data_IF_897177919411
#
_entry.id   IF_897177919411
#
_cell.length_a   1.000
_cell.length_b   1.000
_cell.length_c   1.000
_cell.angle_alpha   90.00
_cell.angle_beta   90.00
_cell.angle_gamma   90.00
#
_symmetry.space_group_name_H-M   'P 1'
#
loop_
_entity.id
_entity.type
_entity.pdbx_description
1 polymer ?
#
# COMPACT_ATOMS: atom_id res chain seq x y z
N UNK A 1 -18.93 22.01 -8.67
CA UNK A 1 -18.14 20.92 -7.20
C UNK A 1 -16.48 20.91 -7.88
N UNK A 2 -16.11 20.95 -7.10
CA UNK A 2 -14.65 20.79 -7.44
C UNK A 2 -14.67 19.12 -8.25
N UNK A 3 -13.54 19.08 -9.08
CA UNK A 3 -13.16 17.80 -10.17
C UNK A 3 -13.44 16.73 -8.88
N UNK A 4 -14.11 15.83 -9.24
CA UNK A 4 -13.72 14.33 -8.40
C UNK A 4 -12.18 13.86 -9.31
N UNK A 5 -11.41 13.87 -7.97
CA UNK A 5 -9.83 13.52 -8.28
C UNK A 5 -9.98 11.77 -8.79
N UNK A 6 -9.49 12.10 -9.75
CA UNK A 6 -8.90 10.09 -10.47
C UNK A 6 -8.02 9.78 -10.02
N UNK A 7 -8.52 8.11 -9.44
CA UNK A 7 -6.68 7.60 -8.54
C UNK A 7 -5.91 7.54 -9.78
N UNK A 8 -5.00 8.30 -10.24
CA UNK A 8 -4.09 7.59 -11.16
C UNK A 8 -3.11 7.00 -10.79
N UNK A 9 -2.50 6.48 -9.69
CA UNK A 9 -1.18 5.76 -9.35
C UNK A 9 -1.24 4.75 -10.52
N UNK A 10 -2.38 3.74 -10.99
CA UNK A 10 -1.73 2.66 -11.83
C UNK A 10 -1.65 3.04 -13.49
N UNK A 11 -1.48 4.62 -13.83
CA UNK A 11 -1.17 5.11 -14.38
C UNK A 11 0.39 4.90 -14.73
N UNK A 12 0.75 5.61 -13.72
CA UNK A 12 2.66 5.30 -13.22
C UNK A 12 2.51 4.03 -13.34
N UNK A 13 1.98 3.30 -12.68
CA UNK A 13 2.43 1.72 -12.09
C UNK A 13 2.76 1.04 -13.89
N UNK A 14 1.90 0.99 -14.71
CA UNK A 14 1.66 0.58 -16.02
C UNK A 14 2.75 1.31 -16.83
N UNK A 15 2.80 2.55 -16.64
CA UNK A 15 3.82 3.28 -17.40
C UNK A 15 5.48 2.72 -17.10
N UNK A 16 5.70 2.22 -15.48
CA UNK A 16 6.88 1.90 -15.22
C UNK A 16 7.00 0.43 -15.57
N UNK A 17 6.09 -0.66 -16.43
CA UNK A 17 6.39 -1.74 -16.75
C UNK A 17 6.55 -1.82 -17.91
N UNK A 18 6.32 -0.39 -18.79
CA UNK A 18 6.56 -0.29 -19.89
C UNK A 18 7.85 0.15 -20.78
N UNK A 19 7.81 1.14 -19.24
CA UNK A 19 9.45 1.86 -19.86
C UNK A 19 10.76 0.79 -19.53
N UNK A 20 10.92 0.24 -18.70
CA UNK A 20 12.03 -0.88 -18.05
C UNK A 20 11.79 -2.37 -18.04
N UNK A 21 12.63 -3.09 -18.92
CA UNK A 21 12.75 -4.36 -19.26
C UNK A 21 12.92 -5.18 -17.70
N UNK A 22 13.72 -4.91 -16.70
CA UNK A 22 13.93 -5.14 -15.79
C UNK A 22 14.03 -4.32 -14.64
N UNK A 23 12.67 -4.47 -13.69
CA UNK A 23 12.38 -3.59 -12.62
C UNK A 23 11.45 -4.66 -11.34
N UNK A 24 11.71 -3.35 -10.42
CA UNK A 24 11.13 -3.69 -8.79
C UNK A 24 10.41 -2.83 -8.66
N UNK A 25 8.77 -2.63 -8.22
CA UNK A 25 8.53 -1.72 -8.00
C UNK A 25 7.88 -2.39 -6.76
N UNK A 26 7.83 -1.23 -5.26
CA UNK A 26 7.64 -1.01 -3.94
C UNK A 26 6.84 -0.24 -3.81
N UNK A 27 5.39 -0.88 -3.24
CA UNK A 27 4.30 0.59 -2.66
C UNK A 27 4.53 0.01 -1.46
N UNK A 28 4.46 0.81 -0.05
CA UNK A 28 3.87 0.92 1.21
C UNK A 28 2.63 1.76 0.75
N UNK A 29 1.53 1.36 1.35
CA UNK A 29 0.20 1.79 1.49
C UNK A 29 -0.85 1.40 2.26
N UNK A 30 -2.06 2.18 2.49
CA UNK A 30 -3.04 1.83 3.43
C UNK A 30 -3.83 0.53 2.58
N UNK A 31 -4.58 -0.56 3.69
CA UNK A 31 -5.04 -1.49 2.81
C UNK A 31 -6.78 -1.71 4.14
N UNK A 32 -7.18 -2.32 4.08
CA UNK A 32 -8.53 -2.77 4.61
C UNK A 32 -9.11 -1.34 5.21
N UNK A 33 -9.85 -0.51 4.25
CA UNK A 33 -11.09 0.26 4.79
C UNK A 33 -12.17 -0.27 5.09
N UNK A 34 -12.81 -1.25 5.15
CA UNK A 34 -13.86 -1.98 5.62
C UNK A 34 -14.43 -2.06 7.42
N UNK A 35 -13.42 -1.94 7.99
CA UNK A 35 -13.50 -2.30 9.35
C UNK A 35 -13.20 -0.80 10.17
N UNK A 36 -13.24 -0.75 11.98
CA UNK A 36 -13.70 0.16 12.03
C UNK A 36 -12.29 1.16 12.41
N UNK A 37 -10.92 0.52 12.14
CA UNK A 37 -9.72 1.29 12.31
C UNK A 37 -9.51 1.93 10.88
N UNK A 38 -9.60 1.35 9.61
CA UNK A 38 -9.72 1.71 8.18
C UNK A 38 -11.02 2.55 8.20
N UNK A 39 -12.17 2.91 8.38
CA UNK A 39 -13.13 3.96 8.12
C UNK A 39 -12.40 5.17 9.09
N UNK A 40 -12.38 5.08 10.25
CA UNK A 40 -11.35 6.04 11.02
C UNK A 40 -10.54 7.23 9.98
N UNK A 41 -9.48 5.72 9.90
CA UNK A 41 -8.47 6.49 8.92
C UNK A 41 -8.97 7.33 8.04
N UNK A 42 -9.89 6.74 7.01
CA UNK A 42 -10.18 7.46 5.51
C UNK A 42 -10.60 8.59 6.06
N UNK A 43 -11.47 8.82 7.78
CA UNK A 43 -12.16 9.76 7.89
C UNK A 43 -11.10 10.98 8.70
N UNK A 44 -10.36 10.63 9.16
CA UNK A 44 -9.28 11.09 9.86
C UNK A 44 -8.56 12.39 8.87
N UNK A 45 -8.31 11.23 7.70
CA UNK A 45 -6.87 11.34 6.57
C UNK A 45 -7.62 12.54 5.37
N UNK A 46 -9.52 12.20 5.26
CA UNK A 46 -9.97 13.08 4.51
C UNK A 46 -9.82 14.30 5.13
N UNK A 47 -10.38 14.61 6.00
CA UNK A 47 -10.26 16.10 7.03
C UNK A 47 -9.40 17.00 7.27
N UNK A 48 -8.21 16.34 6.82
CA UNK A 48 -7.09 17.14 6.56
C UNK A 48 -6.80 17.54 5.16
N UNK A 49 -7.51 17.39 4.43
CA UNK A 49 -8.14 17.64 3.06
C UNK A 49 -6.79 16.56 1.75
N UNK A 50 -6.61 15.13 2.66
CA UNK A 50 -5.76 14.63 2.01
C UNK A 50 -6.54 13.04 1.37
N UNK A 51 -7.46 12.78 0.68
CA UNK A 51 -8.57 11.87 0.93
C UNK A 51 -7.78 10.72 0.38
N UNK A 52 -7.84 9.03 0.37
CA UNK A 52 -7.13 8.13 0.49
C UNK A 52 -7.55 7.78 -1.16
N UNK A 53 -8.04 8.52 -1.68
CA UNK A 53 -8.82 7.90 -3.14
C UNK A 53 -8.59 6.40 -3.65
N UNK A 54 -7.05 5.98 -3.51
CA UNK A 54 -6.68 4.59 -4.43
C UNK A 54 -7.83 3.65 -3.30
N UNK A 55 -7.49 4.09 -2.18
CA UNK A 55 -7.89 2.55 -1.05
C UNK A 55 -9.62 2.06 -1.14
N UNK A 56 -9.75 3.01 -1.62
CA UNK A 56 -11.92 2.54 -2.51
C UNK A 56 -11.67 1.27 -3.37
N UNK A 57 -10.65 1.83 -4.49
CA UNK A 57 -10.37 0.99 -5.59
C UNK A 57 -9.73 -0.11 -5.42
N UNK A 58 -8.88 -0.31 -4.88
CA UNK A 58 -7.96 -1.58 -4.45
C UNK A 58 -7.57 -1.82 -2.81
N UNK A 59 -9.10 -1.89 -2.05
CA UNK A 59 -9.05 -2.40 -0.76
C UNK A 59 -8.38 -3.44 0.14
N UNK A 60 -7.90 -4.21 -0.72
CA UNK A 60 -7.12 -5.66 0.10
C UNK A 60 -6.03 -5.89 -1.36
N UNK A 61 -5.24 -6.49 -0.60
CA UNK A 61 -3.98 -7.47 -1.18
C UNK A 61 -4.23 -7.99 -2.43
N UNK A 62 -6.03 -8.70 -2.77
CA UNK A 62 -5.70 -9.47 -3.97
C UNK A 62 -5.70 -8.11 -4.80
N UNK A 63 -6.87 -7.19 -4.45
CA UNK A 63 -7.14 -5.94 -5.22
C UNK A 63 -5.46 -5.54 -5.72
N UNK A 64 -4.79 -5.06 -4.50
CA UNK A 64 -3.69 -4.54 -4.93
C UNK A 64 -2.74 -5.61 -5.70
N UNK A 65 -2.45 -6.87 -5.56
CA UNK A 65 -2.01 -7.64 -6.93
C UNK A 65 -2.64 -7.57 -8.14
N UNK A 66 -3.69 -7.90 -8.04
CA UNK A 66 -4.73 -7.57 -9.75
C UNK A 66 -4.15 -6.04 -10.30
N UNK A 67 -3.89 -5.09 -9.66
CA UNK A 67 -3.78 -4.09 -9.86
C UNK A 67 -2.36 -3.43 -10.87
N UNK A 68 -1.34 -4.24 -10.28
CA UNK A 68 0.04 -4.90 -11.19
C UNK A 68 -0.05 -5.73 -12.22
N UNK A 69 -0.66 -6.89 -11.76
CA UNK A 69 -0.71 -8.22 -12.86
C UNK A 69 -1.35 -7.72 -14.51
N UNK A 70 -2.62 -6.69 -13.99
CA UNK A 70 -3.13 -5.61 -14.93
C UNK A 70 -2.20 -4.52 -15.44
N UNK A 71 -1.59 -4.25 -15.08
CA UNK A 71 -0.75 -2.78 -15.15
C UNK A 71 0.83 -3.09 -16.26
N UNK A 72 0.79 -4.99 -16.42
CA UNK A 72 1.95 -5.42 -17.43
C UNK A 72 3.12 -6.02 -16.49
N UNK A 73 2.66 -6.01 -15.08
CA UNK A 73 3.84 -7.00 -14.56
C UNK A 73 3.73 -8.53 -14.47
N UNK A 74 5.12 -9.08 -14.15
CA UNK A 74 4.82 -10.69 -14.30
C UNK A 74 4.47 -11.34 -13.14
N UNK A 75 4.87 -10.96 -12.19
CA UNK A 75 4.57 -11.03 -10.63
C UNK A 75 4.22 -9.90 -9.64
N UNK A 76 3.39 -9.97 -8.40
CA UNK A 76 3.01 -8.84 -7.34
C UNK A 76 3.07 -9.35 -6.33
N UNK A 77 3.40 -9.43 -5.36
CA UNK A 77 3.13 -9.51 -4.03
C UNK A 77 2.82 -8.66 -3.11
N UNK A 78 2.07 -8.97 -1.80
CA UNK A 78 1.63 -8.08 -0.59
C UNK A 78 1.89 -8.75 0.54
N UNK A 79 2.17 -7.89 2.02
CA UNK A 79 2.34 -8.63 3.20
C UNK A 79 2.19 -7.09 4.24
N UNK A 80 1.84 -7.65 5.07
CA UNK A 80 1.54 -6.43 5.97
C UNK A 80 2.71 -6.29 7.01
N UNK A 81 2.79 -4.78 7.34
CA UNK A 81 3.91 -4.44 8.14
C UNK A 81 4.24 -5.29 9.01
N UNK A 82 2.61 -5.59 10.07
CA UNK A 82 2.96 -6.73 10.99
C UNK A 82 3.46 -8.39 10.74
N UNK A 83 3.51 -8.76 9.31
CA UNK A 83 3.84 -10.18 8.71
C UNK A 83 5.28 -9.85 8.28
N UNK A 84 5.81 -8.42 8.19
CA UNK A 84 7.10 -7.88 7.73
C UNK A 84 8.24 -8.45 9.49
N UNK A 85 7.49 -7.75 9.96
CA UNK A 85 7.59 -7.77 11.14
C UNK A 85 8.18 -9.07 12.07
N UNK A 86 7.26 -9.33 12.31
CA UNK A 86 6.98 -11.20 13.17
C UNK A 86 7.56 -12.13 11.85
N UNK A 87 7.56 -12.36 10.87
CA UNK A 87 8.21 -13.51 9.85
C UNK A 87 9.71 -12.77 9.43
N UNK A 88 9.62 -11.67 8.83
CA UNK A 88 10.80 -11.43 7.88
C UNK A 88 11.96 -10.48 8.87
N UNK A 89 11.90 -10.15 9.60
CA UNK A 89 12.95 -9.08 10.38
C UNK A 89 13.48 -10.47 11.19
N UNK A 90 15.24 -10.37 11.34
CA UNK A 90 15.92 -11.28 11.99
C UNK A 90 15.58 -10.75 13.38
N UNK A 91 15.90 -11.89 14.15
CA UNK A 91 15.19 -11.56 16.24
C UNK A 91 16.20 -10.51 15.87
N UNK A 92 17.41 -10.57 16.04
CA UNK A 92 18.48 -9.17 16.41
C UNK A 92 18.00 -7.85 16.51
N UNK A 93 17.59 -7.94 14.65
CA UNK A 93 17.13 -6.19 14.48
C UNK A 93 15.63 -5.89 15.03
N UNK A 94 14.81 -7.13 15.29
CA UNK A 94 13.80 -7.09 16.25
C UNK A 94 14.16 -6.43 17.99
N UNK A 95 15.19 -6.95 18.39
CA UNK A 95 15.40 -6.80 19.88
C UNK A 95 16.40 -5.58 19.80
N UNK A 96 17.20 -5.22 18.92
CA UNK A 96 17.56 -3.76 18.89
C UNK A 96 16.31 -2.91 18.52
N UNK A 97 15.13 -2.76 17.98
CA UNK A 97 14.42 -2.29 17.96
C UNK A 97 13.54 -2.05 19.33
N UNK A 98 13.02 -2.83 20.01
CA UNK A 98 12.68 -2.87 20.99
C UNK A 98 13.82 -2.33 22.31
N UNK A 99 14.74 -2.11 22.01
CA UNK A 99 15.67 -1.30 23.03
C UNK A 99 15.16 0.17 23.15
N UNK A 100 14.73 0.86 21.96
CA UNK A 100 14.98 2.18 21.85
C UNK A 100 13.53 3.10 22.13
N UNK A 101 12.31 2.24 23.01
CA UNK A 101 11.61 2.68 23.14
C UNK A 101 10.55 1.61 23.78
N UNK A 102 9.73 1.30 24.99
CA UNK A 102 9.18 0.32 25.46
C UNK A 102 7.78 -0.21 24.34
N UNK A 103 7.63 -0.29 23.65
CA UNK A 103 6.28 -0.78 22.98
C UNK A 103 5.59 -2.18 23.66
#
# INVERSE_FOLDING_TARGET
PPPVERPQGTEVIAWAAGRFSQAVFVTYEQVGPGDAFGQMMMRNIAARGCPLLGLEAFPDFEAQRQRYLQAGWHRAECETMKDLYEVRLHPDERARAGGVEWL
#
